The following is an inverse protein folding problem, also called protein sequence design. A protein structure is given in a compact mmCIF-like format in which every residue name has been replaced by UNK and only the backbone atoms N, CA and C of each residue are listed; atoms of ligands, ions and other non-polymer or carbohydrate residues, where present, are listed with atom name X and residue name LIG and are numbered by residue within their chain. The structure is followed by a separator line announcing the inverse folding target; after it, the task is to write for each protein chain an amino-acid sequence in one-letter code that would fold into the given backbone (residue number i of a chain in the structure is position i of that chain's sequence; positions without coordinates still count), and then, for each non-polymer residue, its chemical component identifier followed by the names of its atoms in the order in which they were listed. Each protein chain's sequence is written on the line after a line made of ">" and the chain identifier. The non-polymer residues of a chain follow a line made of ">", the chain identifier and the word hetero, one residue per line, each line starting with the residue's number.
data_IF_665548518487
#
_entry.id   IF_665548518487
#
_cell.length_a   1.000
_cell.length_b   1.000
_cell.length_c   1.000
_cell.angle_alpha   90.00
_cell.angle_beta   90.00
_cell.angle_gamma   90.00
#
_symmetry.space_group_name_H-M   'P 1'
#
loop_
_entity.id
_entity.type
_entity.pdbx_description
1 polymer ?
#
# COMPACT_ATOMS: atom_id res chain seq x y z
N UNK A 1 -19.56 -21.88 22.00
CA UNK A 1 -18.22 -21.24 20.66
C UNK A 1 -18.95 -19.79 20.59
N UNK A 2 -19.49 -19.06 20.70
CA UNK A 2 -19.95 -17.78 20.29
C UNK A 2 -18.99 -16.98 19.15
N UNK A 3 -20.06 -16.82 18.02
CA UNK A 3 -19.64 -16.50 16.82
C UNK A 3 -19.43 -14.87 17.07
N UNK A 4 -18.36 -14.61 17.26
CA UNK A 4 -17.79 -13.08 17.68
C UNK A 4 -18.18 -12.77 15.71
N UNK A 5 -19.42 -12.19 15.77
CA UNK A 5 -20.21 -10.58 14.73
C UNK A 5 -18.89 -9.64 14.78
N UNK A 6 -17.99 -9.63 13.84
CA UNK A 6 -16.91 -9.01 14.22
C UNK A 6 -18.02 -7.53 13.45
N UNK A 7 -17.97 -6.64 14.04
CA UNK A 7 -18.18 -5.34 13.92
C UNK A 7 -17.51 -4.33 12.77
N UNK A 8 -18.04 -4.69 12.06
CA UNK A 8 -17.45 -3.91 10.25
C UNK A 8 -18.51 -3.12 9.75
N UNK A 9 -18.42 -1.64 9.55
CA UNK A 9 -18.63 -0.87 8.78
C UNK A 9 -18.08 -0.46 7.78
N UNK A 10 -19.16 -0.38 6.60
CA UNK A 10 -19.03 0.20 5.51
C UNK A 10 -19.12 1.98 5.75
N UNK A 11 -18.70 2.74 4.71
CA UNK A 11 -18.41 4.21 4.67
C UNK A 11 -18.11 4.59 3.36
N UNK A 12 -19.00 5.62 3.16
CA UNK A 12 -18.61 6.72 1.56
C UNK A 12 -17.90 7.67 1.93
N UNK A 13 -16.79 8.40 2.00
CA UNK A 13 -16.50 9.58 2.46
C UNK A 13 -16.50 10.56 1.16
N UNK A 14 -16.81 11.83 1.34
CA UNK A 14 -16.48 12.82 0.18
C UNK A 14 -15.39 13.45 0.42
N UNK A 15 -14.75 13.60 -0.59
CA UNK A 15 -13.47 14.08 -0.70
C UNK A 15 -13.60 15.62 -0.65
N UNK A 16 -12.48 16.74 -0.33
CA UNK A 16 -12.72 17.90 -0.22
C UNK A 16 -13.33 18.20 -1.89
N UNK A 17 -12.73 17.98 -2.93
CA UNK A 17 -12.90 17.50 -4.56
C UNK A 17 -14.53 17.26 -4.68
N UNK A 18 -14.89 16.64 -3.88
CA UNK A 18 -15.99 15.87 -4.92
C UNK A 18 -15.99 14.45 -4.67
N UNK A 19 -14.93 13.78 -5.19
CA UNK A 19 -14.84 12.42 -5.24
C UNK A 19 -15.06 11.49 -4.21
N UNK A 20 -15.65 10.23 -3.86
CA UNK A 20 -16.18 9.77 -3.24
C UNK A 20 -15.45 8.23 -2.56
N UNK A 21 -14.80 8.28 -1.91
CA UNK A 21 -14.14 7.54 -1.23
C UNK A 21 -14.54 6.07 -0.51
N UNK A 22 -14.94 4.59 -1.02
CA UNK A 22 -15.01 3.60 -0.17
C UNK A 22 -14.26 3.19 0.72
N UNK A 23 -14.96 3.02 2.30
CA UNK A 23 -13.68 3.00 3.31
C UNK A 23 -14.58 1.29 4.03
N UNK A 24 -14.05 1.02 4.86
CA UNK A 24 -14.22 0.07 5.97
C UNK A 24 -13.89 0.29 7.57
N UNK A 25 -14.54 0.01 8.42
CA UNK A 25 -13.83 0.38 9.75
C UNK A 25 -14.07 -1.48 9.95
N UNK A 26 -13.16 -1.64 10.88
CA UNK A 26 -13.12 -3.04 11.49
C UNK A 26 -13.08 -2.72 13.32
N UNK A 27 -14.13 -3.34 13.90
CA UNK A 27 -14.17 -2.77 15.54
C UNK A 27 -13.66 -4.09 16.23
N UNK A 28 -12.99 -4.01 17.22
CA UNK A 28 -12.38 -5.14 18.04
C UNK A 28 -13.23 -5.06 19.17
N UNK A 29 -13.55 -6.63 19.59
CA UNK A 29 -15.22 -6.87 20.67
C UNK A 29 -14.29 -5.84 21.77
N UNK A 30 -13.44 -5.96 22.69
CA UNK A 30 -12.69 -5.12 23.25
C UNK A 30 -12.43 -3.95 23.32
N UNK A 31 -11.81 -3.44 24.69
CA UNK A 31 -11.25 -1.75 24.71
C UNK A 31 -10.09 -1.77 23.26
N UNK A 32 -10.16 -0.98 22.66
CA UNK A 32 -9.02 -0.10 22.01
C UNK A 32 -8.24 0.17 21.98
N UNK A 33 -6.84 -0.15 22.01
CA UNK A 33 -5.22 0.17 21.85
C UNK A 33 -4.49 0.66 20.91
N UNK A 34 -5.41 0.97 19.98
CA UNK A 34 -4.57 2.11 18.68
C UNK A 34 -5.61 1.80 17.70
N UNK A 35 -5.17 2.64 16.42
CA UNK A 35 -5.68 2.57 15.24
C UNK A 35 -4.84 2.09 14.13
N UNK A 36 -4.98 0.58 13.17
CA UNK A 36 -4.22 0.83 12.27
C UNK A 36 -4.98 1.08 11.23
N UNK A 37 -4.63 1.91 9.93
CA UNK A 37 -5.01 2.23 8.65
C UNK A 37 -3.95 1.78 7.74
N UNK A 38 -5.28 1.01 6.76
CA UNK A 38 -4.36 0.26 5.79
C UNK A 38 -4.54 0.43 4.54
N UNK A 39 -3.73 0.69 4.16
CA UNK A 39 -3.55 1.50 1.93
C UNK A 39 -3.03 0.02 1.15
N UNK A 40 -3.90 -0.19 0.28
CA UNK A 40 -3.76 -1.45 -0.29
C UNK A 40 -2.63 -1.25 -1.42
N UNK A 41 -2.16 -2.09 -2.56
CA UNK A 41 -1.39 -2.36 -3.89
C UNK A 41 -2.17 -1.51 -5.07
N UNK A 42 -1.22 -2.01 -6.03
CA UNK A 42 -1.99 -1.25 -6.93
C UNK A 42 -2.57 -2.20 -7.81
N UNK A 43 -4.06 -2.06 -8.52
CA UNK A 43 -4.85 -3.03 -9.43
C UNK A 43 -5.76 -4.41 -8.51
N UNK A 44 -5.92 -3.89 -7.32
CA UNK A 44 -6.45 -4.49 -5.95
C UNK A 44 -7.16 -3.55 -5.25
N UNK A 45 -7.65 -4.25 -4.40
CA UNK A 45 -8.88 -3.34 -2.88
C UNK A 45 -8.50 -3.57 -1.34
N UNK A 46 -9.34 -3.23 -0.84
CA UNK A 46 -9.08 -3.13 0.72
C UNK A 46 -9.67 -4.61 1.50
N UNK A 47 -10.69 -5.27 0.36
CA UNK A 47 -11.05 -6.18 1.12
C UNK A 47 -10.07 -7.26 0.85
N UNK A 48 -9.10 -7.14 0.34
CA UNK A 48 -8.20 -8.35 0.12
C UNK A 48 -7.41 -8.95 1.89
N UNK A 49 -7.51 -7.81 2.69
CA UNK A 49 -6.93 -7.45 3.75
C UNK A 49 -7.94 -7.34 4.97
N UNK A 50 -8.82 -7.83 4.87
CA UNK A 50 -9.96 -8.36 5.65
C UNK A 50 -9.27 -9.64 6.70
N UNK A 51 -8.45 -10.79 6.05
CA UNK A 51 -7.69 -11.75 6.94
C UNK A 51 -7.27 -11.43 7.81
N UNK A 52 -6.23 -9.85 7.52
CA UNK A 52 -4.89 -9.45 8.56
C UNK A 52 -6.20 -7.93 9.66
N UNK A 53 -7.01 -7.61 8.79
CA UNK A 53 -7.41 -6.80 9.53
C UNK A 53 -8.24 -7.80 11.07
N UNK A 54 -8.82 -8.18 10.70
CA UNK A 54 -9.32 -9.28 11.69
C UNK A 54 -8.57 -9.81 12.47
N UNK A 55 -7.28 -10.10 11.91
CA UNK A 55 -6.27 -10.99 13.28
C UNK A 55 -6.14 -9.68 14.36
N UNK A 56 -6.11 -8.35 13.55
CA UNK A 56 -5.32 -7.36 14.41
C UNK A 56 -6.76 -6.94 15.49
N UNK A 57 -7.62 -7.00 15.29
CA UNK A 57 -8.92 -6.51 15.61
C UNK A 57 -8.98 -7.28 16.50
N UNK A 58 -8.46 -8.63 17.02
CA UNK A 58 -8.70 -9.68 17.81
C UNK A 58 -7.71 -9.45 18.94
N UNK A 59 -6.53 -8.47 18.39
CA UNK A 59 -5.66 -8.10 19.83
C UNK A 59 -5.71 -6.72 20.05
N UNK A 60 -7.39 -6.20 19.95
CA UNK A 60 -7.63 -4.75 20.27
C UNK A 60 -7.30 -3.92 19.47
N UNK A 61 -7.06 -3.80 18.05
CA UNK A 61 -6.92 -2.65 17.25
C UNK A 61 -8.09 -2.56 16.92
N UNK A 62 -9.05 -0.91 16.09
CA UNK A 62 -9.18 -0.67 15.35
C UNK A 62 -8.46 -0.64 14.45
N UNK A 63 -9.22 -0.69 13.07
CA UNK A 63 -8.44 -1.57 11.79
C UNK A 63 -9.63 -0.72 10.61
N UNK A 64 -8.75 0.40 10.05
CA UNK A 64 -9.21 0.66 8.77
C UNK A 64 -8.77 0.89 7.67
N UNK A 65 -9.54 0.78 6.19
CA UNK A 65 -8.74 1.07 5.31
C UNK A 65 -10.05 1.40 4.04
N UNK A 66 -9.91 1.64 2.92
CA UNK A 66 -10.20 2.16 1.70
C UNK A 66 -9.27 2.46 0.71
N UNK A 67 -10.59 2.32 -0.05
CA UNK A 67 -10.19 1.92 -1.76
C UNK A 67 -9.39 3.17 -2.49
N UNK A 68 -8.32 2.98 -2.67
CA UNK A 68 -7.80 4.36 -3.86
C UNK A 68 -8.67 4.38 -4.72
N UNK A 69 -8.65 5.67 -5.38
CA UNK A 69 -8.78 6.69 -6.58
C UNK A 69 -8.53 5.15 -7.54
N UNK A 70 -9.72 4.92 -8.51
CA UNK A 70 -10.17 4.12 -9.35
C UNK A 70 -9.57 2.65 -8.88
N UNK A 71 -9.35 2.62 -8.05
CA UNK A 71 -9.73 1.22 -7.48
C UNK A 71 -10.96 -0.04 -6.68
N UNK A 72 -11.05 -0.89 -6.65
CA UNK A 72 -12.19 -1.35 -6.07
C UNK A 72 -13.49 -0.35 -5.80
N UNK A 73 -14.37 -0.83 -4.54
CA UNK A 73 -15.47 0.39 -5.15
C UNK A 73 -15.67 1.98 -4.75
N UNK A 74 -14.50 2.33 -4.69
CA UNK A 74 -14.48 3.99 -5.12
C UNK A 74 -14.31 4.21 -6.46
N UNK A 75 -13.87 3.28 -7.06
CA UNK A 75 -14.01 3.52 -8.89
C UNK A 75 -15.18 3.18 -9.33
N UNK A 76 -16.06 2.24 -8.46
CA UNK A 76 -17.59 1.74 -8.67
C UNK A 76 -18.28 3.37 -8.68
N UNK A 77 -18.10 3.99 -7.39
CA UNK A 77 -18.57 4.81 -6.84
C UNK A 77 -18.63 6.55 -7.52
N UNK A 78 -17.73 6.05 -8.44
CA UNK A 78 -16.84 7.20 -9.20
C UNK A 78 -17.49 6.97 -11.08
N UNK A 79 -18.16 6.42 -11.38
CA UNK A 79 -18.45 6.32 -12.49
C UNK A 79 -17.58 5.12 -13.18
N UNK A 80 -16.95 4.22 -12.51
CA UNK A 80 -16.31 2.90 -13.25
C UNK A 80 -15.13 2.93 -13.80
N UNK A 81 -14.35 3.96 -13.72
CA UNK A 81 -13.13 4.13 -14.15
C UNK A 81 -11.70 3.83 -13.32
N UNK A 82 -11.40 2.45 -13.96
CA UNK A 82 -10.35 2.04 -13.30
C UNK A 82 -8.75 2.17 -13.36
N UNK A 83 -7.91 2.46 -12.80
CA UNK A 83 -6.68 2.82 -12.43
C UNK A 83 -6.12 4.69 -13.12
N UNK A 84 -6.90 5.09 -12.35
CA UNK A 84 -7.09 6.59 -12.64
C UNK A 84 -7.03 7.19 -11.52
N UNK A 85 -5.96 8.31 -11.01
CA UNK A 85 -6.33 8.91 -10.04
C UNK A 85 -6.77 10.25 -9.68
N UNK A 86 -6.51 11.46 -10.96
CA UNK A 86 -7.15 12.29 -11.14
C UNK A 86 -6.19 12.85 -12.34
N UNK A 87 -6.87 14.46 -12.75
CA UNK A 87 -6.34 15.00 -14.24
C UNK A 87 -5.17 15.70 -13.69
N UNK A 88 -4.47 15.64 -12.28
CA UNK A 88 -3.71 16.93 -12.22
C UNK A 88 -3.16 16.24 -11.10
N UNK A 89 -1.65 15.88 -10.72
CA UNK A 89 -1.20 15.54 -9.41
C UNK A 89 -1.87 14.38 -8.60
N UNK A 90 -2.16 13.62 -9.32
CA UNK A 90 -3.21 12.16 -9.31
C UNK A 90 -2.31 11.52 -7.43
N UNK A 91 -0.79 11.71 -7.62
CA UNK A 91 -0.24 10.99 -6.78
C UNK A 91 -0.43 11.93 -5.35
N UNK A 92 -0.54 12.83 -5.16
CA UNK A 92 -0.41 13.91 -4.24
C UNK A 92 -1.99 13.94 -3.45
N UNK A 93 -2.90 13.65 -4.59
CA UNK A 93 -4.18 13.81 -4.26
C UNK A 93 -4.55 12.44 -3.50
N UNK A 94 -4.00 11.66 -4.12
CA UNK A 94 -4.38 10.00 -3.11
C UNK A 94 -3.78 10.43 -2.20
N UNK A 95 -2.75 10.53 -1.94
CA UNK A 95 -2.01 11.33 -0.35
C UNK A 95 -2.91 11.96 0.83
N UNK A 96 -3.57 13.06 -0.30
CA UNK A 96 -4.56 14.18 0.15
C UNK A 96 -5.98 13.11 0.92
N UNK A 97 -6.29 12.26 -0.16
CA UNK A 97 -7.50 11.46 0.32
C UNK A 97 -7.24 10.68 1.43
N UNK A 98 -5.92 9.81 1.98
CA UNK A 98 -5.91 9.21 3.09
C UNK A 98 -5.78 9.88 4.04
N UNK A 99 -5.05 10.90 4.28
CA UNK A 99 -5.39 12.35 5.31
C UNK A 99 -6.37 12.14 5.53
N UNK A 100 -7.92 13.30 4.13
CA UNK A 100 -9.11 13.26 4.66
C UNK A 100 -9.84 12.02 5.07
N UNK A 101 -9.72 10.61 4.64
CA UNK A 101 -10.26 9.56 5.44
C UNK A 101 -10.21 9.81 6.52
N UNK A 102 -8.53 9.20 7.57
CA UNK A 102 -8.08 9.52 8.19
C UNK A 102 -8.72 10.74 9.61
N UNK A 103 -9.19 12.15 8.89
CA UNK A 103 -9.94 12.91 9.61
C UNK A 103 -11.12 12.50 9.90
N UNK A 104 -11.93 12.14 8.83
CA UNK A 104 -13.20 11.75 9.51
C UNK A 104 -13.27 10.47 9.53
N UNK A 105 -12.42 9.86 9.53
CA UNK A 105 -12.60 8.41 10.38
C UNK A 105 -12.28 8.95 12.19
N UNK A 106 -11.49 9.93 12.56
CA UNK A 106 -11.14 10.00 14.08
C UNK A 106 -12.52 10.85 14.56
N UNK A 107 -13.26 11.81 13.75
CA UNK A 107 -14.47 12.29 14.04
C UNK A 107 -15.49 11.26 13.94
N UNK A 108 -15.39 10.19 14.05
CA UNK A 108 -16.38 9.14 13.90
C UNK A 108 -15.91 8.07 15.52
N UNK A 109 -14.94 7.94 15.39
CA UNK A 109 -14.56 7.05 15.99
C UNK A 109 -13.72 7.52 17.42
N UNK A 110 -12.92 8.41 17.40
CA UNK A 110 -11.91 8.85 18.55
C UNK A 110 -10.52 9.08 18.04
N UNK A 111 -9.52 9.16 18.85
CA UNK A 111 -8.11 9.54 18.48
C UNK A 111 -8.02 8.54 19.10
N UNK A 112 -6.68 7.64 18.37
CA UNK A 112 -5.86 6.43 19.10
C UNK A 112 -4.76 6.53 18.40
N UNK A 113 -3.59 6.00 19.08
CA UNK A 113 -2.31 6.17 18.69
C UNK A 113 -2.07 5.15 17.38
N UNK A 114 -1.76 6.12 16.08
CA UNK A 114 -2.18 5.86 14.57
C UNK A 114 -0.91 4.66 14.02
N UNK A 115 -1.36 3.84 13.63
CA UNK A 115 -0.31 3.11 12.70
C UNK A 115 -0.55 3.41 11.36
N UNK A 116 0.08 3.53 10.47
CA UNK A 116 -0.10 3.66 8.65
C UNK A 116 0.67 2.51 8.50
N UNK A 117 0.06 0.94 7.95
CA UNK A 117 0.23 0.17 6.95
C UNK A 117 0.26 0.15 5.40
N UNK A 118 1.08 -0.15 4.51
CA UNK A 118 1.02 0.18 3.34
C UNK A 118 1.45 -0.78 2.47
N UNK A 119 0.88 -1.48 1.61
CA UNK A 119 1.28 -2.77 0.70
C UNK A 119 1.49 -2.06 -0.74
N UNK A 120 2.66 -2.68 -1.35
CA UNK A 120 3.18 -2.21 -2.53
C UNK A 120 3.15 -0.95 -2.71
N UNK A 121 2.23 -0.17 -3.74
CA UNK A 121 1.74 1.29 -4.13
C UNK A 121 1.15 1.68 -2.72
N UNK A 122 0.36 1.27 -2.07
CA UNK A 122 0.22 1.88 -0.26
C UNK A 122 1.39 1.79 0.26
N UNK A 123 2.63 1.55 0.25
CA UNK A 123 3.82 1.62 0.77
C UNK A 123 4.31 2.97 0.13
N UNK A 124 4.45 3.32 -0.95
CA UNK A 124 4.50 4.34 -1.39
C UNK A 124 4.11 5.66 -1.27
N UNK A 125 2.54 5.25 -1.14
CA UNK A 125 1.94 6.24 -0.50
C UNK A 125 1.82 6.55 0.77
N UNK A 126 1.89 5.71 1.71
CA UNK A 126 2.19 5.51 2.84
C UNK A 126 3.43 6.38 3.45
N UNK A 127 4.80 6.23 2.18
CA UNK A 127 6.26 7.05 2.54
C UNK A 127 5.83 8.43 2.89
N UNK A 128 4.99 8.84 1.42
CA UNK A 128 4.59 10.18 1.05
C UNK A 128 3.96 11.13 2.23
N UNK A 129 2.75 10.21 2.76
CA UNK A 129 1.99 10.67 3.84
C UNK A 129 2.77 10.89 4.87
N UNK A 130 3.97 9.80 5.33
CA UNK A 130 4.55 9.85 6.56
C UNK A 130 5.77 11.54 6.42
N UNK A 131 6.02 11.83 4.79
CA UNK A 131 6.98 13.30 5.02
C UNK A 131 5.69 14.25 4.90
N UNK A 132 4.67 14.40 4.97
CA UNK A 132 3.38 15.41 4.94
C UNK A 132 3.18 15.34 6.46
N UNK A 133 2.90 14.42 7.18
CA UNK A 133 1.96 14.50 8.35
C UNK A 133 2.71 13.56 9.47
N UNK A 134 4.02 13.30 9.18
CA UNK A 134 4.62 12.35 10.56
C UNK A 134 4.63 12.86 11.92
N UNK A 135 3.79 14.07 12.44
CA UNK A 135 3.24 14.41 13.16
C UNK A 135 1.84 13.32 13.67
N UNK A 136 1.30 12.99 12.86
CA UNK A 136 -0.30 12.71 13.33
C UNK A 136 0.14 10.90 13.12
N UNK A 137 1.54 10.10 13.01
CA UNK A 137 1.86 8.86 12.98
C UNK A 137 2.64 8.70 14.41
N UNK A 138 1.96 7.43 14.97
CA UNK A 138 3.05 6.90 15.73
C UNK A 138 3.83 5.83 15.38
N UNK A 139 3.70 5.29 14.00
CA UNK A 139 4.11 4.15 13.45
C UNK A 139 4.25 4.26 11.96
N UNK A 140 4.96 3.50 11.40
CA UNK A 140 4.87 3.69 9.54
C UNK A 140 5.38 2.00 9.41
N UNK A 141 4.68 1.05 8.62
CA UNK A 141 4.62 -0.09 8.04
C UNK A 141 4.81 -0.37 6.47
N UNK A 142 5.86 -0.25 5.74
CA UNK A 142 5.94 -0.53 4.64
C UNK A 142 6.16 -1.40 3.95
N UNK A 143 5.21 -2.65 3.79
CA UNK A 143 5.44 -4.14 2.99
C UNK A 143 4.97 -3.79 1.62
N UNK A 144 6.17 -5.11 1.17
CA UNK A 144 6.45 -4.92 0.12
C UNK A 144 7.14 -3.55 -1.55
N UNK A 145 7.54 -3.01 -0.40
CA UNK A 145 8.43 -1.47 -1.00
C UNK A 145 9.41 -1.73 -1.65
N UNK A 146 10.02 -0.85 -2.42
CA UNK A 146 11.15 -0.80 -3.27
C UNK A 146 11.37 0.45 -3.36
N UNK A 147 13.01 0.52 -4.18
CA UNK A 147 13.98 1.63 -4.45
C UNK A 147 13.55 1.95 -5.32
N UNK A 148 13.44 3.30 -5.80
CA UNK A 148 13.48 4.34 -7.34
C UNK A 148 14.69 4.40 -7.45
N UNK A 149 14.47 3.90 -9.20
CA UNK A 149 15.89 3.90 -10.08
C UNK A 149 15.83 4.88 -10.87
N UNK A 150 16.48 4.73 -11.76
CA UNK A 150 16.48 5.79 -13.23
C UNK A 150 15.64 5.49 -14.05
N UNK A 151 15.45 3.72 -14.18
CA UNK A 151 14.43 3.85 -15.05
C UNK A 151 13.28 4.30 -14.72
N UNK A 152 12.89 4.79 -13.09
CA UNK A 152 11.51 5.28 -13.13
C UNK A 152 11.34 6.43 -13.22
N UNK A 153 12.61 7.43 -13.51
CA UNK A 153 12.52 9.14 -14.33
C UNK A 153 12.00 8.40 -15.72
N UNK A 154 12.96 7.42 -16.40
CA UNK A 154 12.86 7.51 -17.74
C UNK A 154 11.14 6.63 -18.27
N UNK A 155 10.35 5.63 -17.36
CA UNK A 155 9.24 5.75 -17.55
C UNK A 155 8.12 6.82 -17.14
N UNK A 156 8.46 8.08 -16.01
CA UNK A 156 7.71 8.89 -15.59
C UNK A 156 7.22 9.72 -17.28
N UNK A 157 8.84 10.05 -17.81
CA UNK A 157 8.88 10.86 -19.33
C UNK A 157 7.36 9.64 -19.95
N UNK A 158 8.17 8.72 -20.38
CA UNK A 158 7.04 7.48 -20.83
C UNK A 158 5.75 7.90 -20.86
N UNK A 159 5.38 7.78 -20.09
CA UNK A 159 4.28 7.69 -19.24
C UNK A 159 3.43 9.22 -19.02
N UNK A 160 4.33 10.22 -19.40
CA UNK A 160 3.87 11.19 -19.64
C UNK A 160 3.37 11.84 -20.98
N UNK A 161 4.31 11.15 -21.42
CA UNK A 161 4.32 11.13 -23.24
C UNK A 161 2.69 10.54 -23.88
N UNK A 162 2.79 9.38 -23.52
CA UNK A 162 1.61 8.11 -23.46
C UNK A 162 0.22 8.89 -23.24
N UNK A 163 0.20 9.65 -22.02
CA UNK A 163 -0.88 10.42 -21.60
C UNK A 163 -1.41 11.68 -22.80
N UNK A 164 -0.18 12.31 -23.29
CA UNK A 164 -0.76 13.60 -24.05
C UNK A 164 -1.15 12.65 -25.17
N UNK A 165 -0.76 11.93 -25.77
CA UNK A 165 -0.90 11.73 -27.12
C UNK A 165 -1.50 10.46 -28.00
N UNK A 166 -2.00 9.56 -26.18
CA UNK A 166 -3.23 8.24 -26.62
C UNK A 166 -3.93 8.91 -25.49
N UNK A 167 -4.20 10.52 -24.47
CA UNK A 167 -5.43 10.04 -23.74
C UNK A 167 -4.78 9.56 -22.21
N UNK A 168 -5.23 10.85 -21.33
CA UNK A 168 -5.05 10.01 -19.51
C UNK A 168 -5.87 8.90 -19.53
N UNK A 169 -6.47 8.47 -19.81
CA UNK A 169 -7.55 7.86 -19.05
C UNK A 169 -8.01 6.56 -20.18
N UNK A 170 -6.91 6.55 -20.88
CA UNK A 170 -6.91 5.40 -22.03
C UNK A 170 -6.04 4.41 -21.00
N UNK A 171 -6.17 2.93 -21.10
CA UNK A 171 -5.49 1.76 -20.26
C UNK A 171 -4.16 1.53 -20.94
N UNK A 172 -2.78 1.64 -19.98
CA UNK A 172 -1.55 1.77 -20.83
C UNK A 172 -0.71 0.20 -20.79
N UNK A 173 -1.08 -0.65 -21.78
CA UNK A 173 -0.75 -1.76 -21.56
C UNK A 173 1.05 -1.44 -22.02
N UNK A 174 1.32 -0.44 -22.63
CA UNK A 174 2.90 -0.63 -22.61
C UNK A 174 3.44 -0.29 -21.27
N UNK A 175 2.92 0.86 -20.48
CA UNK A 175 3.16 0.78 -19.43
C UNK A 175 3.26 -0.51 -18.45
N UNK A 176 2.34 -1.26 -18.02
CA UNK A 176 1.77 -2.33 -17.70
C UNK A 176 2.77 -3.07 -17.80
N UNK A 177 3.00 -3.53 -19.40
CA UNK A 177 4.03 -4.47 -20.00
C UNK A 177 5.70 -4.29 -19.05
N UNK A 178 5.51 -3.10 -19.30
CA UNK A 178 7.39 -2.39 -18.86
C UNK A 178 7.44 -2.65 -17.29
N UNK A 179 6.40 -2.61 -16.65
CA UNK A 179 6.69 -2.45 -15.23
C UNK A 179 6.24 -4.03 -14.64
N UNK A 180 5.31 -4.92 -14.79
CA UNK A 180 5.26 -6.13 -14.62
C UNK A 180 6.20 -7.41 -15.72
N UNK A 181 6.44 -7.30 -16.49
CA UNK A 181 6.52 -8.44 -17.36
C UNK A 181 7.67 -9.12 -16.88
N UNK A 182 9.12 -9.07 -16.42
CA UNK A 182 10.12 -9.20 -15.40
C UNK A 182 10.15 -9.59 -14.36
N UNK A 183 8.88 -9.41 -13.62
CA UNK A 183 8.53 -9.73 -12.32
C UNK A 183 8.62 -11.79 -12.00
N UNK A 184 7.90 -12.52 -13.05
CA UNK A 184 8.33 -13.29 -13.42
C UNK A 184 9.64 -14.67 -13.01
N UNK A 185 10.31 -13.76 -13.68
CA UNK A 185 11.97 -14.41 -14.00
C UNK A 185 12.80 -14.71 -13.43
N UNK A 186 12.63 -14.96 -12.23
CA UNK A 186 13.37 -15.23 -11.42
C UNK A 186 12.32 -16.69 -10.79
N UNK A 187 11.28 -17.24 -10.82
CA UNK A 187 10.27 -17.76 -10.16
C UNK A 187 10.01 -18.80 -10.93
N UNK A 188 10.66 -20.09 -10.66
CA UNK A 188 10.12 -21.35 -11.05
C UNK A 188 9.05 -21.91 -11.36
N UNK A 189 8.95 -22.78 -12.46
CA UNK A 189 7.75 -23.29 -13.06
C UNK A 189 6.25 -22.12 -13.31
N UNK A 190 6.42 -20.88 -13.41
CA UNK A 190 5.40 -19.83 -13.76
C UNK A 190 4.31 -20.89 -14.41
N UNK A 191 3.44 -20.59 -13.91
CA UNK A 191 1.82 -21.13 -14.54
C UNK A 191 1.10 -19.90 -14.77
N UNK A 192 1.00 -18.73 -14.09
CA UNK A 192 0.32 -17.36 -14.62
C UNK A 192 1.48 -16.21 -14.33
N UNK A 193 0.55 -15.12 -15.46
CA UNK A 193 1.74 -13.84 -14.88
C UNK A 193 1.52 -12.89 -13.72
N UNK A 194 1.11 -13.73 -12.74
CA UNK A 194 0.80 -13.04 -11.11
C UNK A 194 1.01 -14.00 -10.12
N UNK A 195 1.96 -14.95 -11.00
CA UNK A 195 2.81 -15.73 -9.96
C UNK A 195 3.81 -14.79 -9.10
N UNK A 196 3.97 -13.81 -9.40
CA UNK A 196 5.73 -13.12 -8.53
C UNK A 196 4.40 -12.26 -6.98
N UNK A 197 3.26 -12.52 -6.90
CA UNK A 197 2.11 -12.00 -6.12
C UNK A 197 2.64 -12.93 -4.67
N UNK A 198 2.03 -14.08 -4.61
CA UNK A 198 1.99 -15.30 -3.62
C UNK A 198 2.80 -16.83 -4.08
N UNK A 199 3.40 -17.38 -3.22
CA UNK A 199 3.60 -18.42 -3.39
C UNK A 199 2.12 -19.60 -3.04
N UNK A 200 1.19 -18.83 -2.64
CA UNK A 200 -0.05 -19.60 -2.49
C UNK A 200 -0.64 -19.55 -3.51
N UNK A 201 -0.76 -20.75 -4.72
CA UNK A 201 -1.43 -20.91 -5.95
C UNK A 201 -3.37 -20.28 -5.89
N UNK A 202 -3.80 -20.82 -4.41
CA UNK A 202 -5.02 -20.53 -4.42
C UNK A 202 -5.28 -18.59 -4.16
N UNK A 203 -4.54 -17.85 -3.74
CA UNK A 203 -4.64 -16.75 -3.09
C UNK A 203 -4.02 -15.69 -4.54
N UNK A 204 -3.19 -16.42 -5.74
CA UNK A 204 -3.01 -16.24 -7.04
C UNK A 204 -4.29 -16.19 -7.54
N UNK A 205 -5.05 -17.29 -7.66
CA UNK A 205 -6.11 -17.48 -8.34
C UNK A 205 -7.57 -16.95 -7.71
N UNK A 206 -7.62 -16.46 -6.97
CA UNK A 206 -8.51 -15.50 -6.11
C UNK A 206 -7.85 -14.25 -6.73
N UNK A 207 -7.07 -13.65 -6.90
CA UNK A 207 -6.46 -12.44 -7.26
C UNK A 207 -7.31 -12.30 -9.11
N UNK A 208 -6.94 -13.62 -9.88
CA UNK A 208 -6.98 -13.50 -11.07
C UNK A 208 -8.83 -13.50 -11.40
N UNK A 209 -9.59 -14.02 -10.40
CA UNK A 209 -11.21 -14.24 -10.71
C UNK A 209 -11.67 -12.79 -10.00
N UNK A 210 -11.14 -12.28 -9.22
CA UNK A 210 -11.79 -10.61 -8.52
C UNK A 210 -11.28 -9.96 -9.67
N UNK A 211 -12.88 -9.45 -10.50
CA UNK A 211 -12.71 -8.06 -11.69
C UNK A 211 -12.16 -6.84 -10.68
N UNK A 212 -11.97 -6.50 -10.16
CA UNK A 212 -12.00 -5.42 -9.30
C UNK A 212 -10.35 -5.34 -9.15
N UNK A 213 -9.59 -6.64 -9.14
CA UNK A 213 -8.13 -6.90 -9.39
C UNK A 213 -7.92 -7.23 -11.01
N UNK A 214 -6.14 -7.02 -11.02
CA UNK A 214 -5.33 -7.48 -12.02
C UNK A 214 -6.07 -5.83 -13.48
N UNK A 215 -6.64 -5.37 -13.67
CA UNK A 215 -6.80 -4.56 -14.49
C UNK A 215 -5.73 -3.77 -14.74
N UNK A 216 -5.58 -3.45 -16.05
CA UNK A 216 -4.08 -2.39 -16.39
C UNK A 216 -4.73 -0.89 -16.10
N UNK A 217 -4.02 -0.59 -15.56
CA UNK A 217 -4.07 1.03 -14.94
C UNK A 217 -3.46 2.63 -16.51
N UNK A 218 -4.31 3.41 -16.43
CA UNK A 218 -4.08 4.22 -17.60
C UNK A 218 -3.21 4.77 -18.07
N UNK A 219 -2.71 5.79 -18.73
CA UNK A 219 -1.82 6.14 -19.08
C UNK A 219 -1.25 7.03 -17.84
N UNK A 220 -2.23 8.35 -17.19
CA UNK A 220 -1.90 9.21 -16.19
C UNK A 220 -1.51 8.60 -15.72
N UNK A 221 -2.54 7.84 -14.77
CA UNK A 221 -1.90 6.38 -13.38
C UNK A 221 -0.40 6.22 -13.39
N UNK A 222 0.34 5.74 -14.60
CA UNK A 222 1.48 5.52 -14.47
C UNK A 222 2.29 6.79 -14.50
N UNK A 223 2.39 7.82 -15.24
CA UNK A 223 2.69 9.28 -14.83
C UNK A 223 3.02 10.22 -13.59
N UNK A 224 1.32 9.55 -12.89
CA UNK A 224 1.37 10.02 -11.65
C UNK A 224 2.16 9.64 -10.50
N UNK A 225 2.44 7.83 -10.51
CA UNK A 225 2.54 7.10 -9.52
C UNK A 225 4.09 7.16 -9.40
N UNK A 226 4.83 7.16 -10.81
CA UNK A 226 6.30 7.41 -10.69
C UNK A 226 6.78 8.49 -10.68
N UNK A 227 5.78 9.76 -11.02
CA UNK A 227 6.32 11.11 -10.11
C UNK A 227 6.31 10.98 -8.68
N UNK A 228 5.40 10.17 -8.06
CA UNK A 228 5.33 9.95 -6.57
C UNK A 228 6.67 9.24 -6.28
N UNK A 229 7.28 8.17 -7.20
CA UNK A 229 8.32 7.78 -6.53
C UNK A 229 9.60 8.44 -6.92
N UNK A 230 9.54 9.04 -7.80
CA UNK A 230 10.91 10.22 -7.48
C UNK A 230 10.66 11.01 -6.45
N UNK A 231 9.93 11.61 -6.34
CA UNK A 231 9.65 12.93 -5.20
C UNK A 231 9.68 11.72 -3.93
N UNK A 232 9.47 11.22 -3.26
CA UNK A 232 9.43 10.69 -1.91
C UNK A 232 11.09 9.87 -1.45
N UNK A 233 12.34 9.77 -2.52
CA UNK A 233 13.25 9.63 -2.50
C UNK A 233 14.28 11.14 -2.34
N UNK A 234 13.84 12.44 -3.04
CA UNK A 234 14.51 13.30 -2.60
C UNK A 234 15.27 13.23 -1.07
N UNK A 235 15.87 13.87 -0.89
CA UNK A 235 16.82 13.76 0.82
C UNK A 235 15.85 14.98 1.26
N UNK A 236 15.63 15.92 0.42
CA UNK A 236 14.74 17.07 1.43
C UNK A 236 13.55 16.88 1.53
N UNK A 237 12.85 15.87 1.00
CA UNK A 237 11.51 15.28 1.65
C UNK A 237 11.20 14.43 2.89
N UNK A 238 12.32 13.64 2.42
CA UNK A 238 12.85 12.00 3.67
C UNK A 238 12.90 12.99 5.05
N UNK A 239 13.87 14.17 4.55
CA UNK A 239 14.50 15.34 6.26
C UNK A 239 12.90 15.42 7.00
N UNK A 240 11.69 15.71 5.63
CA UNK A 240 10.57 16.31 6.78
C UNK A 240 10.07 15.41 7.61
N UNK A 241 10.19 14.33 7.80
CA UNK A 241 9.65 13.13 8.40
C UNK A 241 10.44 13.17 9.72
N UNK A 242 9.76 13.64 11.29
CA UNK A 242 10.62 13.83 12.04
C UNK A 242 11.48 12.21 12.69
N UNK A 243 12.68 12.78 12.97
CA UNK A 243 13.56 11.49 13.01
C UNK A 243 12.99 10.62 14.33
N UNK A 244 12.46 10.79 15.05
CA UNK A 244 11.93 9.33 15.99
C UNK A 244 11.16 8.22 15.36
N UNK A 245 10.01 9.06 14.50
CA UNK A 245 9.22 8.39 13.54
C UNK A 245 9.48 6.61 13.66
N UNK A 246 8.92 5.35 14.37
CA UNK A 246 9.71 4.14 14.18
C UNK A 246 9.12 3.71 12.39
N UNK A 247 9.59 3.28 11.95
CA UNK A 247 9.51 2.61 10.44
C UNK A 247 9.85 1.61 10.18
N UNK A 248 8.86 0.22 9.75
CA UNK A 248 9.04 -1.10 9.38
C UNK A 248 9.22 -1.22 8.39
N UNK A 249 10.43 -1.99 8.03
CA UNK A 249 10.18 -2.11 6.12
C UNK A 249 10.10 -3.60 6.09
N UNK A 250 8.90 -4.29 5.49
CA UNK A 250 8.92 -6.11 5.86
C UNK A 250 8.89 -6.08 3.78
N UNK A 251 9.08 -7.53 3.55
CA UNK A 251 8.74 -8.07 2.52
C UNK A 251 9.35 -9.23 2.60
N UNK A 252 9.21 -9.91 1.40
CA UNK A 252 9.46 -11.45 0.69
C UNK A 252 10.88 -11.65 0.71
N UNK A 253 11.59 -12.21 0.66
CA UNK A 253 13.30 -12.47 0.14
C UNK A 253 13.15 -12.56 -1.46
N UNK A 254 11.85 -13.00 -1.87
CA UNK A 254 11.17 -13.52 -3.43
C UNK A 254 10.51 -12.47 -3.94
N UNK A 255 10.46 -11.27 -3.60
CA UNK A 255 9.87 -10.27 -3.86
C UNK A 255 10.61 -9.28 -5.12
N UNK A 256 10.02 -9.21 -6.15
CA UNK A 256 11.00 -8.57 -7.33
C UNK A 256 10.35 -6.72 -7.21
N UNK A 257 9.59 -6.76 -6.65
CA UNK A 257 9.17 -5.24 -6.20
C UNK A 257 10.64 -4.43 -5.46
N UNK A 258 10.66 -5.14 -4.49
CA UNK A 258 12.18 -5.20 -3.45
C UNK A 258 12.96 -5.25 -4.09
N UNK A 259 13.32 -5.59 -5.33
CA UNK A 259 14.73 -6.31 -6.11
C UNK A 259 15.27 -7.64 -5.23
N UNK A 260 13.94 -8.79 -4.45
CA UNK A 260 14.53 -9.53 -3.96
C UNK A 260 15.19 -9.19 -2.16
N UNK A 261 14.70 -8.27 -1.90
CA UNK A 261 15.46 -7.88 -0.52
C UNK A 261 16.25 -6.65 -0.86
N UNK A 262 17.15 -6.15 -1.66
CA UNK A 262 18.23 -5.10 -2.30
C UNK A 262 17.58 -3.74 -1.86
N UNK A 263 16.57 -3.67 -2.76
CA UNK A 263 15.61 -2.15 -2.68
C UNK A 263 14.98 -2.29 -1.36
N UNK A 264 14.45 -3.31 -0.72
CA UNK A 264 14.35 -2.58 0.90
C UNK A 264 15.55 -2.29 1.68
N UNK A 265 16.57 -2.64 1.46
CA UNK A 265 17.62 -2.11 2.72
C UNK A 265 18.11 -1.03 1.79
N UNK A 266 18.11 -0.66 0.95
CA UNK A 266 18.39 0.83 0.36
C UNK A 266 17.27 1.98 0.49
N UNK A 267 15.98 1.47 0.92
CA UNK A 267 15.36 2.71 1.42
C UNK A 267 15.40 2.80 2.65
N UNK A 268 16.01 1.54 3.65
CA UNK A 268 16.46 1.53 5.14
C UNK A 268 17.80 2.61 5.11
N UNK A 269 18.87 2.35 4.14
CA UNK A 269 19.62 3.21 4.40
C UNK A 269 19.45 4.83 4.16
N UNK A 270 18.95 5.00 2.62
CA UNK A 270 18.08 6.58 2.35
C UNK A 270 17.12 6.88 3.84
N UNK A 271 16.56 6.09 4.60
CA UNK A 271 15.93 6.92 6.02
C UNK A 271 17.40 7.01 7.37
N UNK A 272 17.95 6.34 7.29
CA UNK A 272 19.42 6.37 8.20
C UNK A 272 20.35 7.01 7.85
N UNK A 273 20.56 7.55 6.48
CA UNK A 273 21.10 8.60 6.20
C UNK A 273 20.96 10.20 6.42
N UNK A 274 19.24 9.98 5.78
CA UNK A 274 18.48 11.60 6.50
C UNK A 274 18.55 11.70 7.98
N UNK A 275 19.08 10.67 9.22
CA UNK A 275 18.75 11.45 10.51
C UNK A 275 17.22 10.13 11.28
N UNK A 276 17.10 9.40 10.60
CA UNK A 276 16.15 8.29 10.90
C UNK A 276 16.52 7.61 11.96
N UNK A 277 16.20 7.62 13.22
CA UNK A 277 16.67 6.75 15.09
C UNK A 277 15.80 5.32 14.69
N UNK A 278 14.72 4.97 13.96
CA UNK A 278 14.09 3.65 14.64
C UNK A 278 14.07 3.00 12.61
N UNK A 279 14.63 2.37 12.47
CA UNK A 279 14.01 1.42 10.92
C UNK A 279 14.72 0.52 11.05
N UNK A 280 13.83 -0.35 11.00
CA UNK A 280 14.09 -1.55 11.14
C UNK A 280 13.10 -2.31 10.05
N UNK A 281 14.10 -3.76 9.16
CA UNK A 281 14.22 -4.13 8.34
C UNK A 281 13.73 -5.36 8.62
N UNK A 282 12.64 -6.37 8.12
CA UNK A 282 12.23 -7.79 8.22
C UNK A 282 12.28 -8.63 6.83
N UNK A 283 12.88 -9.32 6.48
CA UNK A 283 12.92 -10.02 5.19
C UNK A 283 11.95 -11.79 5.50
N UNK A 284 10.88 -12.02 4.67
CA UNK A 284 10.82 -13.44 5.13
C UNK A 284 10.79 -13.97 4.09
N UNK A 285 12.03 -15.51 4.20
CA UNK A 285 12.36 -15.95 3.26
C UNK A 285 11.73 -17.43 2.56
N UNK A 286 11.59 -17.17 1.44
CA UNK A 286 10.94 -17.56 -0.12
C UNK A 286 9.39 -17.01 -0.02
N UNK A 287 9.02 -15.92 0.83
CA UNK A 287 8.03 -15.62 0.57
C UNK A 287 8.40 -14.14 -0.63
N UNK A 288 7.19 -14.33 -1.14
CA UNK A 288 6.82 -13.15 -2.64
C UNK A 288 6.37 -12.24 -2.31
N UNK A 289 5.51 -10.91 -3.09
CA UNK A 289 4.96 -9.69 -2.31
C UNK A 289 3.98 -9.54 -1.61
N UNK A 290 3.26 -10.39 -1.62
CA UNK A 290 1.95 -10.41 -1.02
C UNK A 290 2.39 -11.39 0.02
N UNK A 291 2.98 -11.15 0.86
CA UNK A 291 3.46 -11.65 2.37
C UNK A 291 2.11 -12.10 3.19
N UNK A 292 1.55 -10.80 3.45
CA UNK A 292 0.47 -10.86 4.25
C UNK A 292 -0.87 -12.34 3.96
N UNK A 293 -0.25 -12.93 2.69
CA UNK A 293 -1.46 -13.36 2.06
C UNK A 293 -0.64 -14.98 2.07
N UNK A 294 0.52 -14.94 2.01
CA UNK A 294 1.20 -16.11 1.81
C UNK A 294 0.78 -17.05 2.45
N UNK A 295 1.57 -18.58 2.65
CA UNK A 295 0.62 -20.05 3.19
C UNK A 295 1.28 -19.71 4.52
N UNK A 296 2.54 -19.07 4.94
CA UNK A 296 3.30 -18.59 6.38
C UNK A 296 2.92 -17.59 6.61
N UNK A 297 2.03 -16.86 6.67
CA UNK A 297 1.42 -15.19 6.85
C UNK A 297 1.77 -15.32 8.12
N UNK A 298 1.10 -16.23 8.92
CA UNK A 298 1.13 -16.01 10.66
C UNK A 298 2.82 -15.19 11.17
N UNK A 299 3.69 -16.02 10.43
CA UNK A 299 5.35 -15.29 10.69
C UNK A 299 5.29 -13.40 10.39
N UNK A 300 4.38 -13.22 9.62
CA UNK A 300 4.35 -12.08 8.97
C UNK A 300 3.47 -10.78 10.24
N UNK A 301 2.33 -12.02 10.52
CA UNK A 301 1.55 -10.61 11.18
C UNK A 301 1.95 -10.77 12.83
N UNK A 302 2.80 -11.93 13.33
CA UNK A 302 3.79 -12.19 14.26
C UNK A 302 4.64 -11.37 14.49
N UNK A 303 5.86 -10.81 13.49
CA UNK A 303 6.72 -9.81 13.01
C UNK A 303 6.05 -8.52 13.48
N UNK A 304 4.89 -8.57 12.67
CA UNK A 304 4.22 -6.74 12.93
C UNK A 304 3.46 -6.26 14.11
N UNK A 305 2.77 -7.48 14.91
CA UNK A 305 2.53 -7.49 16.31
C UNK A 305 3.75 -7.17 17.44
N UNK A 306 4.67 -8.08 17.16
CA UNK A 306 6.09 -8.30 18.01
C UNK A 306 6.39 -6.26 17.97
N UNK A 307 6.65 -6.17 16.83
CA UNK A 307 7.16 -4.64 16.40
C UNK A 307 6.25 -3.84 17.23
N UNK A 308 5.17 -3.85 16.90
CA UNK A 308 4.10 -3.04 17.46
C UNK A 308 4.27 -2.74 18.63
N UNK A 309 4.42 -3.83 19.65
CA UNK A 309 4.96 -4.12 21.14
C UNK A 309 5.86 -3.81 21.13
N UNK A 310 6.89 -2.73 20.67
CA UNK A 310 8.03 -2.61 20.65
C UNK A 310 8.84 -3.70 21.20
N UNK A 311 8.53 -5.08 20.77
CA UNK A 311 9.25 -6.11 21.16
C UNK A 311 10.80 -6.71 20.15
N UNK A 312 11.93 -7.14 20.10
CA UNK A 312 12.67 -7.29 19.46
C UNK A 312 12.43 -8.76 19.08
N UNK A 313 12.48 -8.00 17.03
CA UNK A 313 12.07 -9.24 15.75
C UNK A 313 13.25 -9.33 15.70
#
# INVERSE_FOLDING_TARGET
>A
MELFFMNKQNHIFTMTDGHKIAATTYFPGNEIIGHIHILHGMGEHQRRYEGFANYLCDLGYLVTSHDHRGHGNTAEENGGLYGYFADKDGFERVVQDVHEVLQQIRVHHGMYPLTLFGHSMGSFIARRYAQLYSTELDRVICCGTGATTPLHVIGNNLAKVLSRVKGPKTPSIIMNKLSFSSFNKKIPDVVTIFDWLCTDEQEVQKYIEDKQCGFIATNQFFADLTSGFIKIVKPKEIKKIRADLPILLISGSDDPVGENGKGVYKVADQYKQAGMKDVTVSLFEGMRHEIINERHKQQVYDVVTRWMNNEKI
#
